data_IF_803602494475
#
_entry.id   IF_803602494475
#
_cell.length_a   1.000
_cell.length_b   1.000
_cell.length_c   1.000
_cell.angle_alpha   90.00
_cell.angle_beta   90.00
_cell.angle_gamma   90.00
#
_symmetry.space_group_name_H-M   'P 1'
#
loop_
_entity.id
_entity.type
_entity.pdbx_description
1 polymer ?
#
# COMPACT_ATOMS: atom_id res chain seq x y z
N UNK A 1 -5.63 -49.24 -31.92
CA UNK A 1 -5.49 -47.86 -32.33
C UNK A 1 -6.59 -47.08 -32.30
N UNK A 2 -7.44 -46.73 -32.36
CA UNK A 2 -6.62 -45.23 -30.81
C UNK A 2 -7.48 -44.59 -30.46
N UNK A 3 -7.59 -44.44 -29.33
CA UNK A 3 -8.29 -44.03 -28.12
C UNK A 3 -8.44 -42.35 -28.31
N UNK A 4 -9.30 -41.78 -29.12
CA UNK A 4 -9.57 -40.82 -29.25
C UNK A 4 -10.07 -39.72 -27.47
N UNK A 5 -9.13 -38.98 -27.14
CA UNK A 5 -9.13 -38.51 -25.74
C UNK A 5 -9.87 -37.25 -26.35
N UNK A 6 -10.87 -36.88 -25.91
CA UNK A 6 -12.29 -35.97 -25.97
C UNK A 6 -11.29 -34.61 -24.97
N UNK A 7 -10.85 -33.79 -25.45
CA UNK A 7 -10.34 -32.51 -24.16
C UNK A 7 -11.63 -31.76 -24.12
N UNK A 8 -12.44 -32.55 -23.14
CA UNK A 8 -13.45 -31.59 -22.37
C UNK A 8 -12.92 -29.74 -22.54
N UNK A 9 -13.34 -28.70 -23.78
CA UNK A 9 -13.54 -27.32 -22.83
C UNK A 9 -14.10 -27.26 -22.43
N UNK A 10 -13.32 -26.48 -21.31
CA UNK A 10 -14.27 -26.50 -19.81
C UNK A 10 -14.39 -24.54 -20.00
N UNK A 11 -15.53 -24.79 -20.23
CA UNK A 11 -16.57 -23.11 -20.18
C UNK A 11 -15.90 -22.39 -18.51
N UNK A 12 -15.13 -21.67 -19.39
CA UNK A 12 -13.89 -20.72 -18.48
C UNK A 12 -14.66 -20.23 -17.50
N UNK A 13 -15.87 -20.07 -17.15
CA UNK A 13 -16.84 -19.70 -16.27
C UNK A 13 -17.55 -20.54 -15.32
N UNK A 14 -16.94 -21.95 -15.52
CA UNK A 14 -17.08 -23.00 -14.54
C UNK A 14 -16.27 -23.25 -13.62
N UNK A 15 -14.56 -23.19 -14.30
CA UNK A 15 -13.27 -23.49 -14.32
C UNK A 15 -13.26 -21.84 -12.61
N UNK A 16 -13.44 -20.59 -13.00
CA UNK A 16 -13.14 -19.58 -12.89
C UNK A 16 -13.98 -20.03 -11.31
N UNK A 17 -15.43 -20.40 -11.56
CA UNK A 17 -16.26 -20.28 -10.11
C UNK A 17 -15.75 -21.22 -9.11
N UNK A 18 -15.56 -22.61 -9.53
CA UNK A 18 -15.19 -23.36 -9.35
C UNK A 18 -13.52 -23.16 -8.25
N UNK A 19 -12.84 -22.52 -9.21
CA UNK A 19 -11.74 -22.07 -8.23
C UNK A 19 -12.02 -20.79 -6.94
N UNK A 20 -12.58 -19.53 -7.65
CA UNK A 20 -13.14 -18.95 -6.37
C UNK A 20 -13.69 -19.22 -5.43
N UNK A 21 -14.52 -20.87 -5.02
CA UNK A 21 -14.98 -21.14 -4.46
C UNK A 21 -13.90 -22.11 -3.62
N UNK A 22 -12.76 -22.87 -4.04
CA UNK A 22 -12.05 -23.19 -3.68
C UNK A 22 -10.97 -22.14 -2.35
N UNK A 23 -10.66 -20.99 -3.41
CA UNK A 23 -10.17 -20.33 -2.39
C UNK A 23 -10.60 -19.46 -1.85
N UNK A 24 -11.98 -19.02 -1.31
CA UNK A 24 -12.73 -18.64 -0.49
C UNK A 24 -13.00 -20.00 0.87
N UNK A 25 -12.65 -21.40 0.49
CA UNK A 25 -12.75 -22.04 1.34
C UNK A 25 -11.50 -22.79 1.97
N UNK A 26 -10.67 -22.18 1.43
CA UNK A 26 -9.60 -22.46 2.05
C UNK A 26 -9.32 -21.07 2.65
N UNK A 27 -9.40 -19.95 2.39
CA UNK A 27 -9.35 -18.62 3.17
C UNK A 27 -9.85 -18.71 4.21
N UNK A 28 -11.17 -18.94 4.53
CA UNK A 28 -11.90 -19.28 5.33
C UNK A 28 -11.45 -20.31 6.81
N UNK A 29 -10.40 -21.39 5.93
CA UNK A 29 -10.18 -22.00 6.94
C UNK A 29 -8.29 -21.40 7.65
N UNK A 30 -8.01 -20.81 6.87
CA UNK A 30 -6.74 -19.98 6.92
C UNK A 30 -6.97 -18.96 8.53
N UNK A 31 -8.32 -18.10 8.44
CA UNK A 31 -8.65 -17.29 9.26
C UNK A 31 -8.55 -18.43 10.78
N UNK A 32 -8.62 -19.60 10.93
CA UNK A 32 -8.75 -20.50 12.00
C UNK A 32 -7.31 -20.54 12.52
N UNK A 33 -5.87 -20.01 11.61
CA UNK A 33 -4.96 -20.40 11.49
C UNK A 33 -4.18 -19.11 10.90
N UNK A 34 -3.85 -18.25 10.70
CA UNK A 34 -3.75 -16.90 9.99
C UNK A 34 -2.38 -17.02 9.92
N UNK A 35 -1.33 -17.44 10.80
CA UNK A 35 0.15 -17.25 10.53
C UNK A 35 0.63 -17.82 9.45
N UNK A 36 -0.17 -18.78 9.04
CA UNK A 36 -0.38 -19.64 8.02
C UNK A 36 0.39 -19.01 6.31
N UNK A 37 -0.77 -17.53 6.16
CA UNK A 37 -0.62 -17.58 4.94
C UNK A 37 0.89 -16.99 4.85
N UNK A 38 1.57 -17.19 5.36
CA UNK A 38 3.09 -16.41 4.90
C UNK A 38 4.30 -17.85 4.21
N UNK A 39 3.30 -19.27 4.44
CA UNK A 39 4.30 -19.90 4.16
C UNK A 39 3.45 -20.03 2.20
N UNK A 40 2.32 -19.55 1.90
CA UNK A 40 1.88 -19.11 0.69
C UNK A 40 2.88 -18.77 -0.35
N UNK A 41 2.66 -19.18 -1.89
CA UNK A 41 2.93 -18.31 -2.91
C UNK A 41 2.71 -17.11 -2.59
N UNK A 42 3.39 -15.70 -2.94
CA UNK A 42 2.70 -14.35 -2.70
C UNK A 42 1.71 -14.14 -3.61
N UNK A 43 1.75 -14.91 -5.62
CA UNK A 43 0.35 -14.78 -6.01
C UNK A 43 -0.93 -15.44 -5.43
N UNK A 44 -0.59 -16.79 -4.44
CA UNK A 44 -2.00 -17.47 -4.40
C UNK A 44 -2.43 -16.58 -3.21
N UNK A 45 -1.38 -16.13 -2.26
CA UNK A 45 -1.87 -15.09 -0.85
C UNK A 45 -2.88 -14.30 -1.44
N UNK A 46 -2.14 -13.10 -2.54
CA UNK A 46 -3.28 -12.50 -3.22
C UNK A 46 -4.72 -12.89 -3.80
N UNK A 47 -4.48 -13.74 -4.41
CA UNK A 47 -6.00 -14.23 -4.52
C UNK A 47 -6.87 -14.63 -3.88
N UNK A 48 -6.30 -14.93 -2.46
CA UNK A 48 -7.35 -15.59 -1.76
C UNK A 48 -7.72 -14.13 -0.44
N UNK A 49 -6.91 -13.93 -0.48
CA UNK A 49 -7.28 -12.35 0.19
C UNK A 49 -8.36 -11.82 -0.66
N UNK A 50 -8.38 -11.40 -1.91
CA UNK A 50 -9.55 -11.20 -3.27
C UNK A 50 -10.38 -11.41 -2.76
N UNK A 51 -10.39 -13.24 -3.15
CA UNK A 51 -11.86 -13.80 -2.93
C UNK A 51 -12.31 -13.81 -1.77
N UNK A 52 -11.63 -13.25 -0.63
CA UNK A 52 -12.48 -13.10 0.51
C UNK A 52 -12.97 -12.07 0.60
N UNK A 53 -12.06 -10.88 0.13
CA UNK A 53 -12.35 -9.22 0.21
C UNK A 53 -11.52 -8.84 1.68
N UNK A 54 -10.92 -7.45 1.30
CA UNK A 54 -9.77 -7.12 2.15
C UNK A 54 -10.76 -7.06 3.82
N UNK A 55 -11.42 -6.52 3.57
CA UNK A 55 -12.54 -6.54 4.80
C UNK A 55 -12.68 -7.80 6.14
N UNK A 56 -12.72 -8.66 5.34
CA UNK A 56 -13.19 -10.00 6.06
C UNK A 56 -11.75 -10.63 5.92
N UNK A 57 -10.60 -10.18 5.34
CA UNK A 57 -9.48 -10.96 5.40
C UNK A 57 -8.60 -11.08 6.38
N UNK A 58 -9.10 -9.11 6.95
CA UNK A 58 -8.33 -8.33 7.96
C UNK A 58 -7.16 -9.37 8.59
N UNK A 59 -7.49 -10.81 9.74
CA UNK A 59 -6.71 -11.72 10.29
C UNK A 59 -5.49 -12.04 9.30
N UNK A 60 -5.63 -11.99 8.24
CA UNK A 60 -4.76 -12.74 7.32
C UNK A 60 -3.88 -11.78 6.94
N UNK A 61 -4.32 -10.83 6.26
CA UNK A 61 -3.63 -9.66 6.07
C UNK A 61 -2.33 -9.04 7.19
N UNK A 62 -2.52 -9.07 8.41
CA UNK A 62 -1.75 -8.80 9.32
C UNK A 62 -0.82 -9.53 9.70
N UNK A 63 -1.20 -10.99 9.23
CA UNK A 63 -0.42 -12.06 9.02
C UNK A 63 0.89 -12.09 7.70
N UNK A 64 0.65 -11.07 6.65
CA UNK A 64 1.39 -10.96 5.41
C UNK A 64 3.07 -11.03 5.54
N UNK A 65 4.09 -11.72 4.49
CA UNK A 65 5.31 -11.14 4.80
C UNK A 65 5.67 -9.96 4.40
N UNK A 66 6.32 -9.37 4.01
CA UNK A 66 6.89 -7.84 2.56
C UNK A 66 6.37 -8.02 1.80
N UNK A 67 7.30 -9.43 1.27
CA UNK A 67 7.30 -10.12 -0.62
C UNK A 67 5.86 -9.90 -0.84
N UNK A 68 4.73 -10.51 0.12
CA UNK A 68 3.42 -10.72 -0.39
C UNK A 68 2.36 -9.83 -0.26
N UNK A 69 2.80 -8.56 0.88
CA UNK A 69 2.45 -7.16 0.27
C UNK A 69 2.88 -6.48 -0.75
N UNK A 70 4.16 -6.89 -1.20
CA UNK A 70 4.70 -5.90 -2.32
C UNK A 70 4.00 -6.44 -3.38
N UNK A 71 4.04 -7.38 -3.44
CA UNK A 71 2.74 -8.65 -4.90
C UNK A 71 1.62 -7.95 -4.43
N UNK A 72 0.99 -8.10 -3.60
CA UNK A 72 -0.52 -7.22 -3.70
C UNK A 72 -0.28 -5.79 -4.08
N UNK A 73 0.47 -4.93 -3.73
CA UNK A 73 0.16 -3.76 -4.12
C UNK A 73 0.39 -3.54 -5.38
N UNK A 74 1.79 -4.17 -5.89
CA UNK A 74 1.92 -4.27 -7.21
C UNK A 74 0.77 -5.01 -8.66
N UNK A 75 0.32 -5.76 -7.92
CA UNK A 75 -0.96 -6.30 -8.71
C UNK A 75 -2.40 -5.62 -8.89
N UNK A 76 -2.43 -4.53 -8.00
CA UNK A 76 -3.90 -4.02 -7.44
C UNK A 76 -3.79 -2.74 -7.53
N UNK A 77 -2.78 -1.86 -7.45
CA UNK A 77 -2.62 -0.27 -6.85
C UNK A 77 -2.20 0.61 -8.00
N UNK A 78 -2.01 0.05 -9.33
CA UNK A 78 -1.55 0.24 -10.44
C UNK A 78 -3.06 1.00 -11.22
N UNK A 79 -2.66 2.31 -11.97
CA UNK A 79 -3.65 3.17 -13.02
C UNK A 79 -2.76 3.44 -14.33
N UNK A 80 -1.74 2.38 -14.95
CA UNK A 80 -1.56 2.39 -15.82
C UNK A 80 0.69 2.42 -15.26
N UNK A 81 1.12 3.51 -15.19
CA UNK A 81 2.50 3.93 -14.85
C UNK A 81 2.15 4.85 -13.62
N UNK A 82 1.65 4.74 -13.26
CA UNK A 82 0.73 5.89 -11.91
C UNK A 82 0.27 4.69 -11.06
N UNK A 83 1.17 4.89 -9.52
CA UNK A 83 0.04 4.45 -8.75
C UNK A 83 -1.26 4.64 -7.98
N UNK A 84 -2.34 4.09 -7.48
CA UNK A 84 -3.37 4.34 -7.11
C UNK A 84 -3.48 4.32 -5.45
N UNK A 85 -2.43 5.67 -4.79
CA UNK A 85 -2.77 5.88 -3.60
C UNK A 85 -3.88 5.73 -2.80
N UNK A 86 -4.87 5.28 -3.47
CA UNK A 86 -6.66 5.66 -2.70
C UNK A 86 -6.37 3.32 -2.63
N UNK A 87 -6.20 3.04 -3.60
CA UNK A 87 -5.90 1.16 -3.26
C UNK A 87 -4.63 0.88 -2.45
N UNK A 88 -3.67 1.68 -2.61
CA UNK A 88 -2.29 1.47 -1.37
C UNK A 88 -2.87 1.90 0.18
N UNK A 89 -3.94 2.71 0.57
CA UNK A 89 -3.83 3.00 1.38
C UNK A 89 -5.15 1.61 2.32
N UNK A 90 -6.13 1.30 1.16
CA UNK A 90 -6.88 0.56 1.59
C UNK A 90 -6.06 -0.84 1.74
N UNK A 91 -5.42 -0.94 0.96
CA UNK A 91 -4.38 -2.58 1.64
C UNK A 91 -3.74 -1.68 3.07
N UNK A 92 -2.71 -0.58 3.43
CA UNK A 92 -2.41 -0.11 4.45
C UNK A 92 -3.42 -0.11 5.45
N UNK A 93 -4.38 0.28 5.66
CA UNK A 93 -5.56 0.58 6.52
C UNK A 93 -5.33 -0.55 7.48
N UNK A 94 -5.43 -1.92 7.24
CA UNK A 94 -5.31 -2.94 8.21
C UNK A 94 -4.30 -2.35 9.62
N UNK A 95 -3.14 -2.08 8.72
CA UNK A 95 -1.58 -1.92 9.95
C UNK A 95 -2.20 -0.45 10.44
N UNK A 96 -2.39 0.51 9.72
CA UNK A 96 -2.75 1.76 10.60
C UNK A 96 -3.63 1.65 11.10
N UNK A 97 -4.41 0.67 11.42
CA UNK A 97 -6.02 0.48 12.66
C UNK A 97 -5.00 -0.02 13.58
N UNK A 98 -3.97 -1.26 13.42
CA UNK A 98 -2.98 -2.02 14.64
C UNK A 98 -2.07 -0.74 15.37
N UNK A 99 -1.88 0.11 14.44
CA UNK A 99 -1.17 0.87 15.14
C UNK A 99 0.28 1.25 13.98
N UNK A 100 0.88 2.61 14.67
CA UNK A 100 2.35 3.55 14.28
C UNK A 100 3.09 2.42 13.71
N UNK A 101 3.94 1.49 14.46
CA UNK A 101 4.81 0.60 14.23
C UNK A 101 4.46 -0.26 13.18
N UNK A 102 3.08 -0.50 13.57
CA UNK A 102 2.78 -1.74 12.06
C UNK A 102 2.51 -1.11 10.35
N UNK A 103 2.13 -0.22 10.91
CA UNK A 103 1.91 0.79 9.35
C UNK A 103 3.10 1.21 9.02
N UNK A 104 4.04 1.44 9.63
CA UNK A 104 5.12 1.97 9.34
C UNK A 104 6.59 0.47 8.64
N UNK A 105 5.98 -0.59 9.60
CA UNK A 105 6.96 -1.68 8.26
C UNK A 105 5.82 -2.09 7.98
N UNK A 106 4.67 -1.93 7.01
CA UNK A 106 4.20 -2.75 6.44
C UNK A 106 4.33 -1.60 4.82
N UNK A 107 4.37 -0.35 4.92
CA UNK A 107 4.57 0.68 4.29
C UNK A 107 6.51 0.49 3.80
N UNK A 108 7.38 0.66 4.82
CA UNK A 108 8.50 -0.18 4.58
C UNK A 108 9.11 -1.22 3.86
N UNK A 109 8.08 -1.89 3.95
CA UNK A 109 7.93 -3.48 3.41
C UNK A 109 7.97 -3.35 1.76
N UNK A 110 7.52 -2.03 1.40
CA UNK A 110 7.12 -1.97 0.13
C UNK A 110 8.51 -1.45 -0.89
N UNK A 111 8.34 -1.87 -1.63
CA UNK A 111 9.59 -0.94 -2.45
C UNK A 111 9.64 0.68 -2.66
N UNK A 112 11.65 0.72 -2.71
CA UNK A 112 11.35 1.98 -2.10
C UNK A 112 10.64 3.32 -2.84
N UNK A 113 10.99 3.05 -4.59
CA UNK A 113 10.49 3.88 -5.64
C UNK A 113 8.90 3.72 -5.41
N UNK A 114 8.18 3.38 -4.69
CA UNK A 114 6.64 3.55 -4.59
C UNK A 114 6.18 3.93 -3.58
N UNK A 115 7.55 4.05 -2.50
CA UNK A 115 7.28 4.42 -1.09
C UNK A 115 7.41 6.06 -1.09
N UNK A 116 8.39 6.20 -2.05
CA UNK A 116 8.88 7.98 -2.49
C UNK A 116 7.22 8.15 -3.36
N UNK A 117 7.33 7.65 -4.63
CA UNK A 117 6.13 7.93 -5.30
C UNK A 117 4.39 8.63 -3.72
N UNK A 118 4.40 7.46 -3.04
CA UNK A 118 3.00 7.52 -2.72
C UNK A 118 3.50 8.83 -1.47
N UNK A 119 4.98 9.02 -0.86
CA UNK A 119 5.00 10.31 -0.19
C UNK A 119 4.44 11.37 -1.03
N UNK A 120 5.08 11.67 -2.04
CA UNK A 120 5.23 12.35 -3.01
C UNK A 120 3.87 12.51 -3.59
N UNK A 121 2.81 11.84 -3.63
CA UNK A 121 1.61 12.29 -4.19
C UNK A 121 0.55 12.29 -2.81
N UNK A 122 0.79 12.12 -1.95
CA UNK A 122 0.28 12.50 -0.71
C UNK A 122 0.22 13.85 0.10
N UNK A 123 2.05 14.59 -0.45
CA UNK A 123 2.38 15.59 0.63
C UNK A 123 2.78 16.47 -0.53
N UNK A 124 2.56 18.01 -0.21
CA UNK A 124 3.34 18.54 -0.45
C UNK A 124 4.42 19.09 0.49
N UNK A 125 5.30 18.98 0.17
CA UNK A 125 7.11 18.88 1.39
C UNK A 125 7.81 20.19 0.98
N UNK A 126 7.87 21.20 2.51
CA UNK A 126 8.57 22.30 2.01
C UNK A 126 9.17 21.95 2.92
N UNK A 127 11.02 23.45 3.01
CA UNK A 127 11.76 22.78 3.92
C UNK A 127 11.51 23.99 5.03
N UNK A 128 11.72 23.98 6.44
CA UNK A 128 11.40 24.86 7.15
C UNK A 128 12.70 25.90 7.90
N UNK A 129 13.38 25.65 6.62
CA UNK A 129 14.05 26.58 6.77
C UNK A 129 13.98 28.08 5.48
N UNK A 130 12.98 27.53 4.64
CA UNK A 130 12.74 28.83 3.35
C UNK A 130 12.16 30.21 4.50
N UNK A 131 12.28 31.06 3.60
CA UNK A 131 12.04 32.05 4.70
C UNK A 131 10.12 32.47 4.74
N UNK A 132 9.65 31.96 3.78
CA UNK A 132 8.12 32.15 3.61
C UNK A 132 7.70 30.46 2.68
N UNK A 133 7.39 29.59 3.37
CA UNK A 133 6.58 28.87 2.70
C UNK A 133 5.36 28.76 1.92
N UNK A 134 5.08 28.41 1.00
CA UNK A 134 3.90 29.18 -0.12
C UNK A 134 2.47 28.52 1.11
N UNK A 135 1.79 29.44 1.38
CA UNK A 135 0.48 29.28 1.64
C UNK A 135 -0.37 27.68 1.45
N UNK A 136 -1.35 27.01 2.19
CA UNK A 136 -1.69 25.83 1.60
C UNK A 136 -2.85 25.86 0.58
N UNK A 137 -2.69 25.21 -0.27
CA UNK A 137 -4.36 24.66 -0.44
C UNK A 137 -5.38 24.92 0.44
N UNK A 138 -6.63 26.29 0.14
CA UNK A 138 -7.49 25.72 0.97
C UNK A 138 -8.19 24.72 1.48
N UNK A 139 -7.87 24.79 2.80
CA UNK A 139 -8.60 23.48 3.36
C UNK A 139 -7.19 22.52 4.13
N UNK A 140 -6.49 22.37 3.12
CA UNK A 140 -5.15 21.34 3.35
C UNK A 140 -4.91 21.92 5.00
N UNK A 141 -4.89 19.76 5.73
CA UNK A 141 -4.11 20.14 6.64
C UNK A 141 -2.53 20.57 6.29
N UNK A 142 -2.11 21.10 7.21
CA UNK A 142 -1.00 21.65 7.26
C UNK A 142 -0.07 21.14 8.95
N UNK A 143 1.49 20.51 8.71
CA UNK A 143 2.02 20.17 10.06
C UNK A 143 3.29 20.51 9.64
N UNK A 144 4.10 20.25 10.96
CA UNK A 144 5.71 20.56 10.99
C UNK A 144 5.95 19.20 11.47
N UNK A 145 7.07 18.42 10.41
CA UNK A 145 7.40 17.14 10.85
C UNK A 145 8.43 17.13 12.21
N UNK A 146 8.09 16.31 13.02
CA UNK A 146 9.23 16.26 14.48
C UNK A 146 10.30 16.72 14.53
N UNK A 147 11.12 16.22 13.52
CA UNK A 147 12.79 16.89 12.69
C UNK A 147 12.71 18.40 13.46
N UNK A 148 11.50 18.74 12.73
CA UNK A 148 11.48 20.31 12.34
C UNK A 148 12.21 20.85 11.19
N UNK A 149 12.19 19.44 10.46
CA UNK A 149 13.32 19.98 8.83
C UNK A 149 12.17 20.48 7.85
N UNK A 150 11.00 19.94 8.13
CA UNK A 150 9.80 19.95 6.91
C UNK A 150 8.70 21.00 7.93
N UNK A 151 7.72 21.32 6.80
CA UNK A 151 6.51 21.97 6.46
C UNK A 151 5.92 20.81 5.68
N UNK A 152 4.65 20.12 6.04
CA UNK A 152 4.10 19.60 5.04
C UNK A 152 2.62 19.74 5.22
N UNK A 153 1.93 19.91 3.27
CA UNK A 153 0.61 19.73 3.44
C UNK A 153 0.24 18.57 3.10
N UNK A 154 -0.70 17.93 3.74
CA UNK A 154 -1.45 17.15 2.87
C UNK A 154 -2.42 17.14 1.62
N UNK A 155 -2.56 16.39 1.03
CA UNK A 155 -3.18 16.31 -0.43
C UNK A 155 -4.00 15.39 -0.24
N UNK A 156 -5.67 15.91 -0.34
CA UNK A 156 -6.66 15.23 -0.69
C UNK A 156 -7.00 14.57 0.68
N UNK A 157 -6.87 14.52 1.81
CA UNK A 157 -6.54 14.10 2.91
C UNK A 157 -7.73 12.97 3.41
N UNK A 158 -9.11 14.23 3.11
CA UNK A 158 -10.73 13.67 3.49
C UNK A 158 -10.86 12.36 2.14
N UNK A 159 -10.41 12.50 1.29
CA UNK A 159 -10.64 11.18 0.32
C UNK A 159 -9.60 9.84 1.13
N UNK A 160 -8.88 10.09 1.70
CA UNK A 160 -7.94 8.72 2.33
C UNK A 160 -8.04 7.83 3.31
N UNK A 161 -8.31 6.88 3.13
CA UNK A 161 -8.38 5.82 4.40
C UNK A 161 -7.27 5.79 5.28
N UNK A 162 -5.81 6.11 4.85
CA UNK A 162 -4.90 6.01 5.88
C UNK A 162 -4.09 7.59 5.49
N UNK A 163 -4.65 8.60 6.37
CA UNK A 163 -4.63 9.79 6.36
C UNK A 163 -3.01 10.35 6.26
N UNK A 164 -2.22 10.89 5.55
CA UNK A 164 -1.15 11.26 4.97
C UNK A 164 0.15 11.25 6.63
N UNK A 165 -0.22 12.25 7.50
CA UNK A 165 -0.01 12.38 8.26
C UNK A 165 0.47 11.53 9.43
N UNK A 166 -0.17 10.57 9.15
CA UNK A 166 -0.47 9.26 10.13
C UNK A 166 0.63 8.57 9.76
N UNK A 167 0.65 8.34 8.49
CA UNK A 167 2.31 7.41 7.75
C UNK A 167 3.27 8.93 8.29
N UNK A 168 3.23 9.59 7.98
CA UNK A 168 4.65 10.35 8.46
C UNK A 168 4.93 10.33 9.61
N UNK A 169 4.03 10.39 10.56
CA UNK A 169 3.94 9.97 12.26
C UNK A 169 4.60 8.81 12.65
N UNK A 170 3.84 7.53 11.87
CA UNK A 170 4.13 6.50 11.81
C UNK A 170 5.72 6.18 11.42
N UNK A 171 6.48 6.56 10.45
CA UNK A 171 7.90 6.60 10.18
C UNK A 171 8.49 6.93 10.86
N UNK A 172 8.61 8.25 11.18
CA UNK A 172 9.11 9.04 12.79
C UNK A 172 9.17 8.59 13.47
N UNK A 173 8.22 8.01 13.85
CA UNK A 173 7.87 6.80 15.40
C UNK A 173 9.08 5.90 15.10
N UNK A 174 9.33 5.30 13.69
CA UNK A 174 10.10 3.82 13.55
C UNK A 174 11.40 4.15 13.43
N UNK A 175 11.32 5.54 12.96
CA UNK A 175 13.16 5.98 12.77
C UNK A 175 12.94 7.14 12.25
N UNK A 176 14.24 7.53 12.70
CA UNK A 176 13.94 9.44 11.88
C UNK A 176 14.85 9.71 10.98
N UNK A 177 15.52 8.80 11.00
CA UNK A 177 16.58 9.10 9.55
C UNK A 177 16.24 8.63 8.43
N UNK A 178 15.39 7.07 8.47
CA UNK A 178 14.69 6.62 7.30
C UNK A 178 12.98 7.73 6.99
N UNK A 179 12.45 8.10 7.53
CA UNK A 179 11.42 9.10 7.91
C UNK A 179 12.08 10.39 6.96
N UNK A 180 12.84 11.21 7.57
CA UNK A 180 14.16 12.20 6.79
C UNK A 180 14.52 11.96 5.62
N UNK A 181 14.90 10.67 5.27
CA UNK A 181 15.56 10.60 3.95
C UNK A 181 14.63 10.00 2.61
N UNK A 182 13.41 9.90 3.23
CA UNK A 182 12.10 9.31 2.11
C UNK A 182 11.18 11.03 2.16
N UNK A 183 11.16 11.34 2.80
CA UNK A 183 10.60 12.85 2.65
C UNK A 183 11.43 13.88 1.91
N UNK A 184 13.02 13.59 2.08
CA UNK A 184 13.79 14.12 1.29
C UNK A 184 13.72 13.87 -0.12
N UNK A 185 13.18 12.03 -0.08
CA UNK A 185 13.64 11.91 -1.59
C UNK A 185 12.28 12.38 -2.52
N UNK A 186 10.95 12.13 -2.04
CA UNK A 186 9.97 12.29 -2.01
C UNK A 186 9.83 13.58 -3.04
N UNK A 187 10.54 14.95 -1.84
CA UNK A 187 10.68 16.32 -2.31
C UNK A 187 11.28 16.43 -3.79
N UNK A 188 12.22 15.64 -3.67
CA UNK A 188 13.25 15.67 -5.00
C UNK A 188 12.07 15.41 -6.52
N UNK A 189 11.95 14.05 -6.12
CA UNK A 189 10.61 13.72 -7.23
C UNK A 189 9.80 14.79 -7.52
N UNK A 190 8.97 15.54 -6.41
CA UNK A 190 8.10 16.77 -7.03
C UNK A 190 8.64 18.07 -7.87
N UNK A 191 9.99 17.81 -7.74
CA UNK A 191 10.34 19.03 -8.33
C UNK A 191 10.68 18.49 -10.21
N UNK A 192 11.12 17.39 -10.15
CA UNK A 192 11.30 16.51 -11.43
C UNK A 192 11.02 16.85 -12.38
N UNK A 193 9.68 17.24 -12.30
CA UNK A 193 8.33 17.43 -13.27
C UNK A 193 8.94 19.23 -13.79
N UNK A 194 9.27 20.01 -13.20
CA UNK A 194 9.63 21.31 -13.45
C UNK A 194 10.67 21.43 -13.55
N UNK A 195 11.89 20.72 -13.84
CA UNK A 195 13.35 21.17 -14.57
C UNK A 195 13.10 20.35 -15.70
N UNK A 196 12.32 19.41 -16.51
CA UNK A 196 12.74 19.21 -17.98
C UNK A 196 12.07 19.98 -19.18
N UNK A 197 11.43 21.21 -18.39
CA UNK A 197 10.97 21.98 -19.59
C UNK A 197 12.87 23.19 -19.62
#
# INVERSE_FOLDING_TARGET
MTDSQSHAVIELSRFRAQLSRALQRRGKRLLESPEQITALAPLEAYFMIKELGVGDAGPLLLQVSGEQLRTFVDLDCWKGDQPDIVEIDAWLAPFAALGAEALARAFLSLDLELQVLVLAESLHIHDAGDEEPPEPSPGAPRSTTPDRYFIIDAMAADEREVHPFRLVEALYAHDVNEAFRLLTAARAELRSPLEEE
#
